data_IF_112150046057
#
_entry.id   IF_112150046057
#
_cell.length_a   1.000
_cell.length_b   1.000
_cell.length_c   1.000
_cell.angle_alpha   90.00
_cell.angle_beta   90.00
_cell.angle_gamma   90.00
#
_symmetry.space_group_name_H-M   'P 1'
#
loop_
_entity.id
_entity.type
_entity.pdbx_description
1 polymer ?
#
# COMPACT_ATOMS: atom_id res chain seq x y z
N UNK A 1 -18.12 -3.83 -20.71
CA UNK A 1 -16.97 -2.35 -21.27
C UNK A 1 -17.18 -1.81 -20.02
N UNK A 2 -18.00 -1.54 -19.52
CA UNK A 2 -17.68 -0.03 -18.40
C UNK A 2 -17.49 -0.84 -16.86
N UNK A 3 -17.67 -2.09 -16.67
CA UNK A 3 -17.29 -2.33 -15.27
C UNK A 3 -15.95 -2.53 -15.24
N UNK A 4 -15.65 -3.45 -16.46
CA UNK A 4 -14.37 -4.06 -16.77
C UNK A 4 -13.37 -2.89 -16.34
N UNK A 5 -13.73 -1.47 -17.10
CA UNK A 5 -12.60 -0.67 -16.84
C UNK A 5 -12.62 0.39 -15.31
N UNK A 6 -13.99 0.55 -14.97
CA UNK A 6 -13.96 0.55 -13.52
C UNK A 6 -13.02 0.01 -12.52
N UNK A 7 -13.09 -1.74 -12.85
CA UNK A 7 -12.35 -1.97 -11.81
C UNK A 7 -11.09 -2.24 -12.20
N UNK A 8 -10.51 -2.23 -13.31
CA UNK A 8 -9.34 -1.87 -13.82
C UNK A 8 -8.84 -0.28 -13.48
N UNK A 9 -9.44 0.36 -13.19
CA UNK A 9 -9.23 1.92 -12.49
C UNK A 9 -9.29 1.84 -10.93
N UNK A 10 -10.02 0.90 -10.37
CA UNK A 10 -10.16 0.96 -8.98
C UNK A 10 -8.76 -0.17 -8.39
N UNK A 11 -8.58 -1.19 -8.90
CA UNK A 11 -7.25 -2.06 -8.74
C UNK A 11 -5.66 -0.74 -8.87
N UNK A 12 -5.86 -0.06 -10.05
CA UNK A 12 -4.59 0.58 -10.40
C UNK A 12 -4.88 1.69 -9.14
N UNK A 13 -5.71 2.51 -8.70
CA UNK A 13 -5.67 3.70 -7.59
C UNK A 13 -5.44 2.85 -6.20
N UNK A 14 -5.73 1.29 -6.01
CA UNK A 14 -5.21 1.11 -4.95
C UNK A 14 -3.77 0.35 -4.93
N UNK A 15 -3.10 -0.06 -5.56
CA UNK A 15 -1.87 -0.20 -5.85
C UNK A 15 -0.73 0.76 -6.21
N UNK A 16 -1.43 2.09 -6.03
CA UNK A 16 -0.61 3.39 -5.57
C UNK A 16 -0.55 4.06 -4.19
N UNK A 17 -0.85 3.44 -3.67
CA UNK A 17 -0.85 4.17 -2.39
C UNK A 17 -0.03 3.16 -0.89
N UNK A 18 0.96 2.19 -1.63
CA UNK A 18 2.15 2.06 -0.97
C UNK A 18 3.11 3.17 -0.46
N UNK A 19 2.83 4.01 -0.43
CA UNK A 19 3.73 4.96 0.42
C UNK A 19 4.28 4.56 1.39
N UNK A 20 5.64 4.09 1.74
CA UNK A 20 6.65 3.97 2.86
C UNK A 20 6.06 5.19 3.65
N UNK A 21 5.55 4.41 4.56
CA UNK A 21 5.14 6.00 5.88
C UNK A 21 6.31 6.20 6.79
N UNK A 22 6.54 7.16 7.25
CA UNK A 22 8.02 7.90 7.89
C UNK A 22 7.86 7.48 9.33
N UNK A 23 8.81 6.52 9.61
CA UNK A 23 9.34 5.74 10.88
C UNK A 23 10.00 6.57 11.67
N UNK A 24 9.50 6.70 13.03
CA UNK A 24 10.19 7.90 14.36
C UNK A 24 11.50 7.76 14.27
N UNK A 25 12.09 6.50 13.50
CA UNK A 25 13.35 6.23 13.61
C UNK A 25 14.35 7.44 12.50
N UNK A 26 13.58 7.61 11.53
CA UNK A 26 13.65 8.68 10.58
C UNK A 26 13.62 9.83 11.05
N UNK A 27 12.73 10.02 11.56
CA UNK A 27 12.77 11.37 12.43
C UNK A 27 13.51 11.84 12.97
N UNK A 28 13.78 10.76 13.95
CA UNK A 28 14.92 10.95 14.80
C UNK A 28 16.03 11.48 14.31
N UNK A 29 16.42 10.32 13.31
CA UNK A 29 17.76 11.28 12.58
C UNK A 29 17.63 12.27 11.73
N UNK A 30 16.70 13.04 11.45
CA UNK A 30 16.49 14.19 10.54
C UNK A 30 16.84 15.22 11.48
N UNK A 31 16.34 14.73 12.71
CA UNK A 31 16.56 15.98 14.31
C UNK A 31 17.50 15.82 14.68
N UNK A 32 18.46 15.03 14.57
CA UNK A 32 19.88 14.98 15.08
C UNK A 32 20.41 15.50 14.45
N UNK A 33 20.70 15.97 12.72
CA UNK A 33 21.54 16.16 12.06
C UNK A 33 20.87 17.69 11.96
N UNK A 34 19.95 18.16 12.35
CA UNK A 34 19.49 19.40 11.84
C UNK A 34 19.85 20.55 13.01
N UNK A 35 20.38 21.72 12.70
CA UNK A 35 20.19 22.89 13.84
C UNK A 35 18.69 23.30 14.30
N UNK A 36 18.60 23.72 15.23
CA UNK A 36 17.28 23.81 15.58
C UNK A 36 16.85 24.96 14.84
N UNK A 37 17.40 26.00 14.46
CA UNK A 37 16.74 26.76 13.49
C UNK A 37 16.38 26.63 12.27
N UNK A 38 17.30 25.12 11.61
CA UNK A 38 16.75 24.53 10.35
C UNK A 38 15.30 24.41 10.80
N UNK A 39 15.68 23.41 11.79
CA UNK A 39 14.32 22.90 12.33
C UNK A 39 13.04 23.12 12.09
N UNK A 40 12.99 24.37 12.29
CA UNK A 40 11.85 25.57 12.12
C UNK A 40 11.61 26.16 10.96
N UNK A 41 12.63 26.34 9.89
CA UNK A 41 12.45 26.46 8.32
C UNK A 41 11.66 25.04 8.02
N UNK A 42 11.98 24.04 8.24
CA UNK A 42 11.29 22.73 7.91
C UNK A 42 10.08 22.40 8.70
N UNK A 43 9.64 22.97 9.62
CA UNK A 43 8.64 22.74 9.99
C UNK A 43 7.79 23.45 9.43
N UNK A 44 8.09 24.58 8.99
CA UNK A 44 7.55 25.96 8.16
C UNK A 44 7.23 25.17 6.48
N UNK A 45 8.26 24.76 5.59
CA UNK A 45 8.37 23.61 4.83
C UNK A 45 7.74 23.05 4.83
N UNK A 46 7.28 22.29 5.92
CA UNK A 46 6.80 20.86 6.01
C UNK A 46 5.07 21.34 6.36
N UNK A 47 4.86 22.81 6.74
CA UNK A 47 3.35 23.30 6.95
C UNK A 47 2.63 23.42 5.69
N UNK A 48 2.95 23.91 4.62
CA UNK A 48 3.56 25.02 3.75
C UNK A 48 2.85 24.19 2.45
N UNK A 49 1.60 23.13 2.23
CA UNK A 49 0.98 21.98 1.20
C UNK A 49 1.44 22.38 0.11
N UNK A 50 2.22 23.38 -0.48
CA UNK A 50 2.13 23.91 -2.00
C UNK A 50 4.15 24.53 -2.33
N UNK A 51 4.25 23.79 -3.14
CA UNK A 51 5.66 24.09 -4.11
C UNK A 51 5.58 25.75 -4.72
N UNK A 52 5.41 26.36 -3.50
CA UNK A 52 5.91 28.00 -3.78
C UNK A 52 6.87 28.06 -2.59
N UNK A 53 8.41 27.99 -3.89
CA UNK A 53 9.68 28.31 -3.54
C UNK A 53 10.20 29.54 -2.71
N UNK A 54 9.30 30.24 -1.66
CA UNK A 54 9.39 31.45 -0.92
C UNK A 54 11.00 31.42 -0.41
N UNK A 55 11.59 32.59 -0.89
CA UNK A 55 12.92 32.81 -0.41
C UNK A 55 13.26 32.70 0.94
N UNK A 56 14.00 32.78 1.63
CA UNK A 56 13.83 32.52 3.29
C UNK A 56 13.71 34.06 3.48
N UNK A 57 12.41 34.61 4.21
CA UNK A 57 11.93 35.17 4.75
C UNK A 57 12.30 35.49 6.36
N UNK A 58 13.72 35.89 6.42
CA UNK A 58 14.14 36.30 7.84
C UNK A 58 13.58 37.01 9.18
N UNK A 59 12.27 36.72 9.02
CA UNK A 59 11.18 37.43 10.11
C UNK A 59 10.97 36.27 11.52
N UNK A 60 12.07 37.09 12.04
CA UNK A 60 11.99 36.95 13.37
C UNK A 60 11.58 35.44 14.21
N UNK A 61 12.57 34.14 13.98
CA UNK A 61 12.76 33.40 15.12
C UNK A 61 11.64 33.43 16.22
N UNK A 62 10.71 33.29 16.63
CA UNK A 62 9.93 32.94 18.04
C UNK A 62 10.85 32.01 18.47
N UNK A 63 10.94 32.17 20.18
CA UNK A 63 11.35 31.45 21.11
C UNK A 63 10.97 30.21 20.83
N UNK A 64 12.23 29.30 20.95
CA UNK A 64 12.20 27.58 20.70
C UNK A 64 11.53 26.73 22.19
N UNK A 65 9.83 26.70 22.38
CA UNK A 65 9.32 26.11 23.13
C UNK A 65 9.66 24.11 22.96
N UNK A 66 9.85 24.11 21.83
CA UNK A 66 9.66 22.15 21.74
C UNK A 66 11.27 22.00 21.02
N UNK A 67 11.51 21.06 21.17
CA UNK A 67 12.77 19.99 21.00
C UNK A 67 12.14 19.77 19.53
N UNK A 68 12.61 19.60 18.25
CA UNK A 68 12.86 19.18 17.29
C UNK A 68 12.12 17.92 16.42
N UNK A 69 11.99 16.77 17.25
CA UNK A 69 11.86 15.92 17.70
C UNK A 69 10.13 15.96 17.49
N UNK A 70 9.91 16.62 18.36
CA UNK A 70 8.78 16.61 18.63
C UNK A 70 7.71 17.49 17.81
N UNK A 71 8.52 18.23 17.28
CA UNK A 71 7.53 19.17 16.18
C UNK A 71 7.50 18.20 14.50
N UNK A 72 8.38 17.46 14.81
CA UNK A 72 8.62 16.63 13.35
C UNK A 72 7.38 15.24 13.44
N UNK A 73 7.37 14.68 14.86
CA UNK A 73 6.44 14.00 15.67
C UNK A 73 5.09 13.91 15.17
N UNK A 74 4.65 16.10 15.85
CA UNK A 74 3.61 16.03 15.76
C UNK A 74 3.07 16.85 14.74
N UNK A 75 3.82 16.95 13.84
CA UNK A 75 3.60 17.43 12.47
C UNK A 75 3.44 16.20 11.84
N UNK A 76 4.05 14.75 12.03
CA UNK A 76 3.74 13.42 11.30
C UNK A 76 2.35 12.56 11.58
N UNK A 77 1.67 12.84 12.79
CA UNK A 77 0.97 12.61 13.27
C UNK A 77 -0.05 13.58 12.93
N UNK A 78 -0.17 14.65 12.10
CA UNK A 78 -1.32 15.75 11.82
C UNK A 78 -1.35 15.72 10.71
N UNK A 79 -0.79 16.81 10.10
CA UNK A 79 -1.13 16.88 8.77
C UNK A 79 -0.14 16.34 7.88
N UNK A 80 1.18 15.61 8.47
CA UNK A 80 1.91 14.89 7.45
C UNK A 80 1.77 12.77 7.64
N UNK A 81 0.82 12.42 7.86
CA UNK A 81 -0.15 11.12 8.09
C UNK A 81 0.00 10.43 6.78
N UNK A 82 0.10 10.95 5.58
CA UNK A 82 0.44 10.60 4.23
C UNK A 82 1.00 11.53 3.45
N UNK A 83 2.19 11.68 4.04
CA UNK A 83 3.87 12.22 4.04
C UNK A 83 4.59 10.97 3.59
N UNK A 84 5.38 10.80 2.56
CA UNK A 84 6.40 10.21 1.87
C UNK A 84 7.63 10.66 2.53
N UNK A 85 8.70 9.73 2.38
CA UNK A 85 10.25 10.04 2.72
C UNK A 85 10.29 10.76 1.79
N UNK A 86 10.05 10.91 0.56
CA UNK A 86 10.48 11.61 -0.40
C UNK A 86 10.02 12.89 -0.25
N UNK A 87 8.87 13.32 0.37
CA UNK A 87 8.51 14.62 0.05
C UNK A 87 9.43 15.44 1.53
N UNK A 88 9.68 14.47 2.35
CA UNK A 88 10.45 14.63 3.46
C UNK A 88 11.96 15.62 2.92
N UNK A 89 12.42 14.32 2.17
CA UNK A 89 13.68 14.44 1.63
C UNK A 89 13.90 15.74 0.14
N UNK A 90 12.46 16.03 -0.41
CA UNK A 90 12.11 17.19 -0.88
C UNK A 90 12.33 18.48 -0.40
N UNK A 91 11.50 18.91 0.85
CA UNK A 91 11.54 19.88 1.99
C UNK A 91 12.89 20.06 2.35
N UNK A 92 13.51 19.03 2.90
CA UNK A 92 14.90 18.85 3.01
C UNK A 92 15.95 19.67 1.76
N UNK A 93 15.72 19.63 1.25
CA UNK A 93 16.19 20.17 -0.13
C UNK A 93 16.10 21.87 -0.37
N UNK A 94 15.10 22.04 0.10
CA UNK A 94 14.27 23.68 -0.25
C UNK A 94 15.00 24.28 0.88
N UNK A 95 15.06 23.60 2.05
CA UNK A 95 15.86 24.56 3.11
C UNK A 95 17.39 24.61 3.07
N UNK A 96 17.85 23.99 2.22
CA UNK A 96 19.17 23.90 1.46
C UNK A 96 20.29 22.91 2.54
N UNK A 97 19.49 21.73 2.65
CA UNK A 97 19.78 20.68 3.16
C UNK A 97 19.97 18.78 2.47
N UNK A 98 20.49 19.33 1.46
CA UNK A 98 20.63 17.99 0.63
C UNK A 98 21.19 16.92 1.21
N UNK A 99 22.40 17.12 1.91
CA UNK A 99 23.48 16.09 2.32
C UNK A 99 22.27 15.26 3.24
N UNK A 100 21.09 15.90 4.22
CA UNK A 100 20.69 15.22 5.04
C UNK A 100 19.44 14.25 4.19
N UNK A 101 18.84 15.00 3.18
CA UNK A 101 18.02 14.56 2.56
C UNK A 101 18.85 12.98 2.20
N UNK A 102 20.08 13.17 1.14
CA UNK A 102 20.65 11.85 0.47
C UNK A 102 20.53 10.95 1.89
N UNK A 103 21.42 11.52 3.04
CA UNK A 103 21.47 9.94 3.85
C UNK A 103 20.37 9.67 4.65
N UNK A 104 19.30 10.41 4.13
CA UNK A 104 17.97 10.14 5.06
C UNK A 104 17.66 9.12 3.79
N UNK A 105 17.60 9.08 2.37
CA UNK A 105 17.12 8.27 1.28
C UNK A 105 18.21 6.94 1.38
N UNK A 106 19.37 7.79 1.67
CA UNK A 106 20.21 6.08 1.90
C UNK A 106 20.26 5.02 2.92
N UNK A 107 19.63 5.69 3.99
CA UNK A 107 19.71 5.37 5.66
C UNK A 107 18.03 4.25 5.29
N UNK A 108 17.09 4.78 4.03
CA UNK A 108 15.61 4.30 4.13
C UNK A 108 15.56 2.85 3.10
N UNK A 109 16.86 3.46 1.89
CA UNK A 109 16.43 2.33 0.50
C UNK A 109 17.79 1.80 0.59
N UNK A 110 18.86 2.14 1.74
CA UNK A 110 20.13 1.54 1.23
C UNK A 110 20.07 -0.47 1.81
N UNK A 111 18.93 -0.76 2.87
CA UNK A 111 18.68 -2.16 2.70
C UNK A 111 18.20 -2.83 1.80
N UNK A 112 16.93 -1.98 1.07
CA UNK A 112 15.72 -2.55 -0.07
C UNK A 112 17.43 -2.79 -1.10
N UNK A 113 18.31 -1.65 -1.73
CA UNK A 113 18.73 -1.61 -2.37
C UNK A 113 20.11 -2.69 -2.25
N UNK A 114 20.42 -2.87 -1.32
CA UNK A 114 21.52 -4.20 -0.45
C UNK A 114 20.65 -5.09 -1.39
N UNK A 115 19.48 -5.79 -0.35
CA UNK A 115 18.78 -6.75 -0.53
C UNK A 115 18.62 -7.04 -2.31
N UNK A 116 17.96 -5.71 -2.91
CA UNK A 116 17.87 -6.21 -4.86
C UNK A 116 18.94 -6.11 -5.06
N UNK A 117 20.34 -5.73 -4.72
CA UNK A 117 21.61 -6.11 -5.02
C UNK A 117 22.30 -7.63 -5.18
N UNK A 118 21.98 -8.13 -3.72
CA UNK A 118 22.13 -9.52 -3.18
C UNK A 118 21.42 -10.47 -4.39
N UNK A 119 19.95 -10.03 -4.66
CA UNK A 119 19.18 -10.69 -5.37
C UNK A 119 19.20 -11.09 -6.63
N UNK A 120 19.65 -9.57 -7.37
CA UNK A 120 19.31 -9.42 -8.26
C UNK A 120 21.02 -9.23 -9.49
N UNK A 121 21.80 -8.63 -8.53
CA UNK A 121 23.07 -8.40 -9.69
C UNK A 121 23.91 -9.01 -9.19
N UNK A 122 24.21 -10.03 -7.76
CA UNK A 122 24.67 -10.70 -7.48
C UNK A 122 23.94 -12.26 -8.51
N UNK A 123 24.18 -12.17 -9.75
CA UNK A 123 23.56 -13.62 -10.60
C UNK A 123 24.28 -14.52 -10.15
N UNK A 124 23.95 -16.07 -9.87
CA UNK A 124 24.92 -16.69 -9.67
C UNK A 124 25.25 -17.64 -10.69
N UNK A 125 24.62 -17.21 -11.77
CA UNK A 125 25.41 -17.39 -13.29
C UNK A 125 26.55 -16.21 -14.20
N UNK A 126 26.75 -15.26 -13.31
CA UNK A 126 27.66 -14.48 -13.76
C UNK A 126 28.70 -15.35 -14.28
N UNK A 127 29.59 -16.04 -13.04
CA UNK A 127 30.95 -17.10 -13.46
C UNK A 127 30.19 -18.16 -14.69
N UNK A 128 29.26 -18.55 -14.87
CA UNK A 128 29.54 -19.45 -16.09
C UNK A 128 28.80 -18.61 -17.22
N UNK A 129 28.84 -17.64 -17.50
CA UNK A 129 28.49 -16.94 -18.49
C UNK A 129 30.01 -16.02 -19.28
N UNK A 130 31.35 -16.69 -18.60
CA UNK A 130 32.37 -16.94 -19.73
C UNK A 130 32.80 -17.83 -20.14
N UNK A 131 32.12 -18.35 -21.33
CA UNK A 131 33.35 -18.91 -21.87
C UNK A 131 33.00 -17.14 -23.35
N UNK A 132 34.17 -16.67 -23.10
CA UNK A 132 34.41 -16.29 -24.65
C UNK A 132 33.96 -16.65 -25.46
N UNK A 133 32.74 -16.54 -26.49
CA UNK A 133 33.03 -16.90 -27.78
C UNK A 133 34.34 -16.75 -28.61
N UNK A 134 35.14 -17.33 -29.21
CA UNK A 134 36.28 -16.75 -30.21
C UNK A 134 36.26 -15.85 -30.36
N UNK A 135 35.31 -14.98 -31.35
CA UNK A 135 34.75 -14.67 -32.38
C UNK A 135 34.65 -13.25 -32.25
N UNK A 136 35.07 -12.58 -31.72
CA UNK A 136 34.52 -10.94 -31.70
C UNK A 136 35.63 -10.74 -31.23
N UNK A 137 36.94 -10.50 -31.91
CA UNK A 137 37.71 -9.39 -31.60
C UNK A 137 36.99 -7.62 -31.21
N UNK A 138 37.68 -7.71 -30.35
CA UNK A 138 37.30 -5.52 -29.63
C UNK A 138 37.91 -4.99 -30.83
N UNK A 139 37.62 -4.48 -31.52
CA UNK A 139 38.01 -3.20 -32.08
C UNK A 139 37.13 -2.02 -31.50
N UNK A 140 38.36 -0.61 -31.01
CA UNK A 140 38.28 0.35 -30.34
C UNK A 140 36.95 1.18 -30.07
N UNK A 141 35.97 1.31 -29.25
CA UNK A 141 35.04 2.04 -29.22
C UNK A 141 34.73 2.63 -27.99
N UNK A 142 35.21 4.20 -28.23
CA UNK A 142 34.88 5.29 -27.83
C UNK A 142 34.05 5.34 -26.63
N UNK A 143 34.29 6.23 -25.48
CA UNK A 143 33.55 6.57 -23.99
C UNK A 143 32.50 6.68 -24.13
N UNK A 144 31.64 7.65 -25.63
CA UNK A 144 30.54 7.83 -25.47
C UNK A 144 29.36 6.79 -25.69
N UNK A 145 29.49 5.67 -26.06
CA UNK A 145 28.97 4.55 -26.07
C UNK A 145 28.31 4.22 -24.86
N UNK A 146 28.99 4.50 -23.56
CA UNK A 146 29.19 3.78 -22.22
C UNK A 146 28.69 4.75 -21.52
N UNK A 147 27.98 5.99 -21.95
CA UNK A 147 27.11 7.04 -21.35
C UNK A 147 25.73 6.46 -22.02
N UNK A 148 25.14 6.02 -22.78
CA UNK A 148 24.13 5.48 -23.40
C UNK A 148 23.70 4.79 -22.96
N UNK A 149 24.35 3.44 -22.76
CA UNK A 149 24.10 2.51 -21.69
C UNK A 149 23.56 2.70 -20.13
N UNK A 150 23.89 3.38 -19.24
CA UNK A 150 23.49 3.57 -18.67
C UNK A 150 22.24 4.63 -18.09
N UNK A 151 21.78 5.24 -19.12
CA UNK A 151 20.73 5.63 -19.29
C UNK A 151 19.26 4.98 -19.83
N UNK A 152 19.56 3.58 -20.21
CA UNK A 152 18.81 2.81 -20.37
C UNK A 152 18.25 1.86 -19.21
N UNK A 153 19.20 1.14 -18.44
CA UNK A 153 19.14 0.73 -17.24
C UNK A 153 18.24 1.21 -16.16
N UNK A 154 17.63 2.70 -16.26
CA UNK A 154 16.67 3.20 -15.62
C UNK A 154 15.63 3.08 -15.77
N UNK A 155 15.13 2.76 -17.01
CA UNK A 155 13.73 2.48 -17.45
C UNK A 155 13.36 0.83 -17.30
N UNK A 156 14.54 0.03 -16.56
CA UNK A 156 14.18 -1.59 -16.90
C UNK A 156 13.87 -1.70 -15.11
N UNK A 157 14.32 -0.66 -14.24
CA UNK A 157 14.33 -1.11 -12.80
C UNK A 157 12.61 -1.44 -12.02
N UNK A 158 11.42 -0.82 -12.66
CA UNK A 158 10.41 -0.80 -12.20
C UNK A 158 9.35 -2.24 -12.14
N UNK A 159 9.93 -3.62 -12.34
CA UNK A 159 9.39 -4.59 -12.48
C UNK A 159 10.53 -6.04 -12.10
N UNK A 160 10.96 -5.38 -10.90
CA UNK A 160 11.39 -6.78 -9.89
C UNK A 160 10.78 -6.93 -8.90
N UNK A 161 9.84 -7.74 -8.63
CA UNK A 161 8.97 -7.98 -7.62
C UNK A 161 9.54 -9.39 -7.19
N UNK A 162 10.12 -10.06 -6.40
CA UNK A 162 10.14 -10.41 -5.54
C UNK A 162 9.76 -12.36 -5.88
N UNK A 163 10.27 -13.89 -6.59
CA UNK A 163 8.99 -14.05 -6.76
C UNK A 163 8.42 -15.13 -6.41
N UNK A 164 8.41 -14.79 -4.45
CA UNK A 164 7.14 -15.11 -3.28
C UNK A 164 6.30 -14.06 -3.50
N UNK A 165 6.83 -12.86 -3.76
CA UNK A 165 5.37 -11.43 -3.89
C UNK A 165 4.87 -11.41 -4.90
N UNK A 166 5.06 -12.28 -6.10
CA UNK A 166 4.83 -12.26 -7.67
C UNK A 166 3.61 -13.35 -7.20
N UNK A 167 4.41 -14.38 -6.53
CA UNK A 167 2.86 -16.10 -6.08
C UNK A 167 1.71 -15.31 -5.33
N UNK A 168 2.63 -14.59 -4.53
CA UNK A 168 1.13 -13.75 -3.67
C UNK A 168 0.37 -13.04 -4.18
N UNK A 169 0.45 -11.92 -4.52
CA UNK A 169 0.02 -11.08 -5.47
C UNK A 169 -1.09 -11.68 -6.73
N UNK A 170 -0.24 -12.74 -7.57
CA UNK A 170 -1.08 -13.70 -8.67
C UNK A 170 -2.08 -14.49 -7.88
N UNK A 171 -1.67 -14.98 -6.90
CA UNK A 171 -2.79 -15.63 -6.10
C UNK A 171 -3.80 -14.88 -5.68
N UNK A 172 -3.77 -13.82 -5.12
CA UNK A 172 -4.41 -12.82 -4.21
C UNK A 172 -5.14 -12.02 -5.35
N UNK A 173 -4.88 -11.71 -6.88
CA UNK A 173 -5.36 -11.15 -8.00
C UNK A 173 -6.16 -11.95 -8.81
N UNK A 174 -5.92 -13.41 -8.89
CA UNK A 174 -6.34 -14.43 -9.58
C UNK A 174 -8.21 -14.91 -8.60
N UNK A 175 -7.90 -15.00 -7.20
CA UNK A 175 -8.65 -14.80 -6.46
C UNK A 175 -9.84 -13.62 -6.25
N UNK A 176 -9.07 -12.67 -6.32
CA UNK A 176 -10.18 -11.18 -6.59
C UNK A 176 -11.15 -11.28 -7.81
N UNK A 177 -9.99 -11.59 -8.97
CA UNK A 177 -10.66 -11.82 -10.30
C UNK A 177 -11.86 -13.20 -10.51
N UNK A 178 -11.62 -14.41 -9.78
CA UNK A 178 -12.73 -14.97 -9.13
C UNK A 178 -13.60 -14.45 -8.65
N UNK A 179 -13.63 -14.00 -7.86
CA UNK A 179 -15.08 -13.90 -6.95
C UNK A 179 -15.59 -12.35 -7.52
N UNK A 180 -14.80 -11.65 -8.62
CA UNK A 180 -15.41 -10.85 -9.16
C UNK A 180 -16.14 -11.30 -9.94
N UNK A 181 -15.73 -12.38 -11.46
CA UNK A 181 -16.44 -13.36 -12.16
C UNK A 181 -17.84 -14.07 -11.65
N UNK A 182 -17.86 -14.49 -10.16
CA UNK A 182 -19.04 -14.82 -9.90
C UNK A 182 -20.20 -14.01 -9.10
N UNK A 183 -19.80 -12.72 -8.64
CA UNK A 183 -20.82 -11.66 -8.39
C UNK A 183 -20.91 -11.42 -9.67
N UNK A 184 -20.80 -10.86 -10.84
CA UNK A 184 -20.88 -10.65 -12.24
C UNK A 184 -21.76 -11.83 -12.71
N UNK A 185 -21.91 -12.87 -12.73
CA UNK A 185 -22.48 -13.68 -12.97
C UNK A 185 -23.86 -14.22 -12.24
N UNK A 186 -23.63 -13.96 -10.93
CA UNK A 186 -25.04 -13.74 -10.49
C UNK A 186 -25.60 -12.70 -10.42
N UNK A 187 -24.94 -11.54 -10.81
CA UNK A 187 -26.10 -10.61 -11.65
C UNK A 187 -26.71 -10.32 -13.17
N UNK A 188 -25.89 -11.24 -13.61
CA UNK A 188 -26.46 -11.12 -15.02
C UNK A 188 -27.04 -12.43 -15.63
N UNK A 189 -27.25 -13.55 -14.50
CA UNK A 189 -27.61 -14.29 -15.02
C UNK A 189 -28.90 -14.00 -14.76
N UNK A 190 -30.02 -13.76 -13.77
CA UNK A 190 -31.36 -13.40 -13.68
C UNK A 190 -32.01 -12.07 -14.73
N UNK A 191 -30.90 -11.54 -15.20
CA UNK A 191 -31.56 -10.94 -16.45
C UNK A 191 -31.31 -11.32 -17.82
N UNK A 192 -30.61 -12.48 -17.91
CA UNK A 192 -30.65 -13.32 -19.05
C UNK A 192 -31.45 -14.16 -18.98
N UNK A 193 -32.24 -14.46 -17.49
CA UNK A 193 -32.73 -15.57 -17.63
C UNK A 193 -34.25 -15.24 -17.60
N UNK A 194 -34.52 -13.71 -17.53
CA UNK A 194 -35.72 -13.38 -17.63
C UNK A 194 -36.39 -13.39 -19.67
N UNK A 195 -35.21 -13.26 -20.13
CA UNK A 195 -35.65 -13.65 -21.52
C UNK A 195 -35.43 -15.12 -21.89
N UNK A 196 -35.70 -16.02 -21.43
CA UNK A 196 -35.63 -17.82 -21.32
C UNK A 196 -36.48 -17.83 -20.56
N UNK A 197 -37.72 -19.01 -21.12
CA UNK A 197 -38.62 -19.56 -20.15
C UNK A 197 -38.30 -19.77 -18.56
N UNK A 198 -38.77 -18.87 -16.96
CA UNK A 198 -38.40 -18.91 -16.48
C UNK A 198 -38.58 -20.41 -15.12
N UNK A 199 -39.94 -21.25 -16.11
CA UNK A 199 -40.50 -22.38 -15.53
C UNK A 199 -39.10 -23.84 -15.37
N UNK A 200 -38.62 -23.41 -16.62
CA UNK A 200 -36.84 -24.47 -16.40
C UNK A 200 -36.26 -24.38 -15.47
N UNK A 201 -35.83 -22.85 -14.96
CA UNK A 201 -34.36 -22.73 -14.40
C UNK A 201 -34.88 -22.45 -12.75
N UNK A 202 -36.17 -22.10 -12.38
CA UNK A 202 -36.34 -22.59 -11.32
C UNK A 202 -36.26 -24.12 -10.58
N UNK A 203 -36.62 -24.94 -11.62
CA UNK A 203 -36.14 -26.28 -10.97
C UNK A 203 -34.79 -27.15 -11.11
N UNK A 204 -33.83 -26.46 -12.07
CA UNK A 204 -32.56 -26.66 -11.73
C UNK A 204 -31.82 -25.96 -10.61
N UNK A 205 -32.41 -24.65 -10.41
CA UNK A 205 -31.46 -23.53 -9.06
C UNK A 205 -32.31 -24.51 -7.72
N UNK A 206 -33.42 -24.64 -7.59
CA UNK A 206 -33.80 -25.79 -6.49
C UNK A 206 -33.35 -26.86 -6.23
N UNK A 207 -33.06 -27.52 -7.24
CA UNK A 207 -31.83 -29.04 -7.36
C UNK A 207 -30.46 -28.50 -6.69
N UNK A 208 -30.16 -27.78 -7.28
CA UNK A 208 -28.30 -27.56 -7.15
C UNK A 208 -28.21 -27.15 -5.75
N UNK A 209 -29.59 -25.94 -4.97
CA UNK A 209 -29.34 -25.46 -3.75
C UNK A 209 -29.62 -26.81 -2.59
N UNK A 210 -30.22 -27.79 -3.22
CA UNK A 210 -30.24 -28.94 -2.24
C UNK A 210 -29.00 -29.35 -1.94
N UNK A 211 -28.63 -29.77 -2.99
CA UNK A 211 -27.45 -30.75 -3.37
C UNK A 211 -25.38 -29.66 -2.70
N UNK A 212 -26.07 -28.77 -2.69
CA UNK A 212 -24.89 -27.70 -1.50
C UNK A 212 -25.26 -27.66 -0.32
N UNK A 213 -26.36 -27.74 0.64
CA UNK A 213 -27.12 -27.95 1.90
C UNK A 213 -26.29 -29.39 1.88
N UNK A 214 -26.66 -30.44 1.24
CA UNK A 214 -25.94 -31.83 1.72
C UNK A 214 -24.63 -31.88 1.76
N UNK A 215 -23.95 -31.01 0.89
CA UNK A 215 -22.65 -31.25 0.85
C UNK A 215 -22.00 -30.50 1.91
N UNK A 216 -22.40 -29.07 1.94
CA UNK A 216 -22.23 -28.65 3.41
C UNK A 216 -22.30 -28.99 4.70
N UNK A 217 -23.54 -29.48 4.71
CA UNK A 217 -23.32 -30.76 6.08
C UNK A 217 -22.67 -31.71 6.42
N UNK A 218 -22.30 -32.86 5.32
CA UNK A 218 -21.19 -33.70 4.91
C UNK A 218 -20.09 -32.39 5.72
N UNK A 219 -19.48 -32.01 5.05
CA UNK A 219 -18.12 -31.29 4.89
C UNK A 219 -17.81 -30.63 7.09
N UNK A 220 -19.16 -30.14 7.04
CA UNK A 220 -19.29 -29.69 8.45
C UNK A 220 -18.81 -31.08 9.53
N UNK A 221 -19.52 -32.63 9.04
CA UNK A 221 -19.43 -33.67 9.98
C UNK A 221 -17.80 -33.94 9.86
N UNK A 222 -17.34 -33.60 8.42
CA UNK A 222 -15.99 -34.65 8.35
C UNK A 222 -14.82 -33.29 9.02
N UNK A 223 -15.11 -32.11 9.14
CA UNK A 223 -14.06 -30.88 9.97
C UNK A 223 -14.29 -30.74 11.09
N UNK A 224 -15.11 -31.85 12.52
CA UNK A 224 -15.57 -32.09 13.52
C UNK A 224 -15.63 -30.90 14.53
N UNK A 225 -15.94 -29.78 13.44
CA UNK A 225 -16.59 -28.81 13.99
C UNK A 225 -17.82 -28.64 15.19
N UNK A 226 -17.89 -29.40 15.91
CA UNK A 226 -18.64 -28.94 17.61
C UNK A 226 -19.49 -27.79 17.37
N UNK A 227 -20.37 -27.75 16.47
CA UNK A 227 -21.18 -26.50 16.79
C UNK A 227 -21.82 -26.61 18.33
N UNK A 228 -20.41 -26.01 19.26
CA UNK A 228 -21.30 -25.22 20.79
C UNK A 228 -22.66 -24.97 20.55
N UNK A 229 -23.44 -25.41 20.03
CA UNK A 229 -25.02 -25.58 21.26
C UNK A 229 -24.78 -24.18 22.18
N UNK A 230 -24.61 -22.88 22.14
CA UNK A 230 -24.90 -21.88 22.36
C UNK A 230 -27.01 -21.59 22.62
N UNK A 231 -26.96 -22.35 23.63
CA UNK A 231 -28.77 -21.90 23.83
C UNK A 231 -28.74 -20.57 23.86
N UNK A 232 -29.69 -20.17 22.80
CA UNK A 232 -29.69 -18.53 23.16
C UNK A 232 -30.36 -18.21 24.87
N UNK A 233 -29.34 -18.13 25.41
CA UNK A 233 -29.79 -17.71 27.00
C UNK A 233 -31.13 -16.33 26.73
N UNK A 234 -32.30 -16.67 26.62
CA UNK A 234 -33.83 -16.31 26.57
C UNK A 234 -33.85 -15.28 28.00
N UNK A 235 -33.17 -14.20 28.97
CA UNK A 235 -32.77 -13.52 29.42
C UNK A 235 -31.92 -12.36 29.74
N UNK A 236 -31.00 -12.07 28.12
CA UNK A 236 -30.29 -10.79 28.17
C UNK A 236 -31.07 -9.34 27.17
N UNK A 237 -32.24 -9.91 26.72
CA UNK A 237 -32.48 -8.83 25.74
C UNK A 237 -33.16 -7.87 26.74
N UNK A 238 -34.09 -7.96 27.67
CA UNK A 238 -35.05 -7.04 28.48
C UNK A 238 -33.66 -5.97 29.26
N UNK A 239 -32.40 -6.37 29.71
CA UNK A 239 -31.72 -4.97 30.34
C UNK A 239 -31.30 -3.80 29.56
N UNK A 240 -31.29 -4.28 28.26
CA UNK A 240 -30.80 -3.12 27.66
C UNK A 240 -31.46 -2.11 26.89
N UNK A 241 -32.88 -2.80 26.98
CA UNK A 241 -34.29 -2.11 26.36
C UNK A 241 -34.31 -0.98 27.60
N UNK A 242 -34.51 -1.12 28.59
CA UNK A 242 -34.90 -0.11 30.32
C UNK A 242 -33.97 0.83 29.69
N UNK A 243 -32.29 0.54 30.04
CA UNK A 243 -31.61 1.59 29.30
C UNK A 243 -31.40 2.96 28.40
N UNK A 244 -32.02 2.21 27.19
CA UNK A 244 -31.78 2.89 26.29
C UNK A 244 -33.44 3.74 26.47
N UNK A 245 -34.46 3.54 27.27
CA UNK A 245 -35.19 4.60 27.65
C UNK A 245 -35.06 5.52 28.55
N UNK A 246 -33.58 5.58 29.70
CA UNK A 246 -33.68 6.18 30.14
C UNK A 246 -32.50 7.45 29.43
N UNK A 247 -31.80 6.66 28.84
CA UNK A 247 -30.95 7.76 27.81
C UNK A 247 -32.04 8.66 26.87
N UNK A 248 -32.94 8.50 26.09
CA UNK A 248 -34.09 9.27 25.54
C UNK A 248 -34.39 9.94 26.27
N UNK A 249 -34.71 10.18 27.40
CA UNK A 249 -35.80 11.07 28.43
C UNK A 249 -34.58 12.05 28.89
N UNK A 250 -33.59 11.76 29.02
CA UNK A 250 -32.01 12.71 29.26
C UNK A 250 -31.47 13.78 28.32
N UNK A 251 -32.28 13.01 27.47
CA UNK A 251 -31.59 14.32 25.67
C UNK A 251 -32.38 14.97 26.04
N UNK A 252 -33.86 14.98 25.85
CA UNK A 252 -35.52 15.99 25.68
C UNK A 252 -35.59 16.87 26.58
N UNK A 253 -34.66 16.96 27.64
CA UNK A 253 -34.68 18.41 29.14
C UNK A 253 -33.76 19.17 29.07
N UNK A 254 -32.59 18.92 27.55
CA UNK A 254 -31.86 20.21 27.52
C UNK A 254 -31.68 20.45 26.07
#
# INVERSE_FOLDING_TARGET
MKYILAFLCWTLIALSEQSVDLNLRQLQFVSDHLTPKECDELALALTETGVQVIPPVHEKSAQHEKPCLVMLTDWSRGKGQNQTVDELALRLHEIGRPDVAQRLSKAVYGETNFQLHRFFLDDPFKESAHKPSILLEEDDLSPEAAAKARHRAISVQLTTSDPKFLHVTVVVTTLTLLIFIAIVSMMYIPKFTSDMCPSCFVATFAVMKDRLGDRMQACKKMLGIRESRQKPSRGSDQATQEEKERLVHEILIY
#
